data_IF_940841190117
#
_entry.id   IF_940841190117
#
_cell.length_a   1.000
_cell.length_b   1.000
_cell.length_c   1.000
_cell.angle_alpha   90.00
_cell.angle_beta   90.00
_cell.angle_gamma   90.00
#
_symmetry.space_group_name_H-M   'P 1'
#
loop_
_entity.id
_entity.type
_entity.pdbx_description
1 polymer ?
#
# COMPACT_ATOMS: atom_id res chain seq x y z
N UNK A 1 -13.73 -21.89 -16.59
CA UNK A 1 -14.46 -21.50 -15.41
C UNK A 1 -13.24 -20.33 -14.93
N UNK A 2 -14.03 -18.77 -14.83
CA UNK A 2 -13.71 -17.85 -14.34
C UNK A 2 -13.04 -17.92 -13.24
N UNK A 3 -11.71 -17.34 -12.56
CA UNK A 3 -11.16 -17.14 -11.02
C UNK A 3 -11.93 -16.54 -10.74
N UNK A 4 -12.96 -16.49 -9.64
CA UNK A 4 -13.42 -14.92 -9.38
C UNK A 4 -12.48 -14.35 -8.20
N UNK A 5 -10.88 -15.00 -7.85
CA UNK A 5 -9.61 -14.48 -7.02
C UNK A 5 -9.06 -13.41 -7.42
N UNK A 6 -9.37 -13.53 -9.08
CA UNK A 6 -8.49 -11.89 -10.00
C UNK A 6 -9.50 -11.04 -9.30
N UNK A 7 -10.62 -10.97 -9.06
CA UNK A 7 -11.43 -9.89 -8.53
C UNK A 7 -11.01 -9.37 -7.18
N UNK A 8 -10.28 -10.10 -6.65
CA UNK A 8 -9.41 -9.80 -5.42
C UNK A 8 -8.31 -9.32 -5.25
N UNK A 9 -7.77 -9.31 -7.07
CA UNK A 9 -6.33 -8.60 -6.63
C UNK A 9 -6.27 -7.20 -7.13
N UNK A 10 -7.62 -6.55 -7.54
CA UNK A 10 -8.15 -5.04 -7.58
C UNK A 10 -8.66 -4.72 -6.51
N UNK A 11 -9.39 -5.34 -5.59
CA UNK A 11 -9.60 -4.63 -4.18
C UNK A 11 -8.21 -4.52 -3.02
N UNK A 12 -7.34 -6.02 -3.38
CA UNK A 12 -6.29 -5.61 -2.40
C UNK A 12 -5.00 -4.65 -3.09
N UNK A 13 -5.06 -4.27 -4.44
CA UNK A 13 -4.21 -3.24 -4.92
C UNK A 13 -5.11 -1.81 -4.65
N UNK A 14 -6.28 -1.75 -4.53
CA UNK A 14 -7.19 -0.54 -4.14
C UNK A 14 -6.99 -0.70 -2.72
N UNK A 15 -6.81 -0.97 -1.52
CA UNK A 15 -6.77 -1.31 -0.35
C UNK A 15 -4.70 -0.53 -0.02
N UNK A 16 -3.99 -1.58 -1.08
CA UNK A 16 -2.53 -1.05 -0.65
C UNK A 16 -2.43 0.38 -1.09
N UNK A 17 -3.65 0.69 -2.07
CA UNK A 17 -2.89 2.47 -2.52
C UNK A 17 -3.67 3.62 -1.79
N UNK A 18 -5.04 3.15 -0.87
CA UNK A 18 -5.45 3.66 0.07
C UNK A 18 -4.53 4.26 1.17
N UNK A 19 -4.47 3.06 1.99
CA UNK A 19 -3.41 2.84 2.75
C UNK A 19 -1.95 4.42 2.68
N UNK A 20 -1.83 4.64 0.98
CA UNK A 20 -0.56 5.42 1.08
C UNK A 20 -0.75 6.99 1.89
N UNK A 21 0.33 7.20 2.14
CA UNK A 21 0.58 8.60 3.10
C UNK A 21 0.25 9.82 2.19
N UNK A 22 0.28 9.52 1.15
CA UNK A 22 0.49 10.77 -0.21
C UNK A 22 -1.05 11.24 -0.32
N UNK A 23 -2.12 11.03 0.11
CA UNK A 23 -3.50 11.70 0.12
C UNK A 23 -3.39 12.40 1.18
N UNK A 24 -2.90 11.96 2.59
CA UNK A 24 -2.74 12.87 3.92
C UNK A 24 -1.79 13.70 3.87
N UNK A 25 -0.75 13.62 3.75
CA UNK A 25 0.16 14.87 3.35
C UNK A 25 -0.17 15.94 2.30
N UNK A 26 -0.93 15.71 1.53
CA UNK A 26 -1.81 17.07 0.41
C UNK A 26 -2.50 17.11 1.14
N UNK A 27 -3.44 16.80 1.81
CA UNK A 27 -4.41 17.33 3.05
C UNK A 27 -4.42 18.27 3.75
N UNK A 28 -2.42 18.15 4.38
CA UNK A 28 -1.85 18.61 5.47
C UNK A 28 -1.30 19.72 4.36
N UNK A 29 -1.20 20.20 3.71
CA UNK A 29 -0.77 21.15 2.65
C UNK A 29 0.65 20.57 2.26
N UNK A 30 1.43 19.71 1.96
CA UNK A 30 2.53 19.53 1.76
C UNK A 30 2.40 18.33 0.68
N UNK A 31 2.99 19.28 -0.39
CA UNK A 31 2.58 18.97 -1.98
C UNK A 31 3.95 18.24 -2.28
N UNK A 32 4.89 18.07 -1.58
CA UNK A 32 6.19 17.57 -2.18
C UNK A 32 6.27 16.79 -1.69
N UNK A 33 5.19 15.23 -2.22
CA UNK A 33 5.73 13.86 -1.62
C UNK A 33 6.06 13.04 -2.47
N UNK A 34 7.08 13.51 -3.03
CA UNK A 34 7.59 11.97 -3.99
C UNK A 34 7.83 10.79 -3.04
N UNK A 35 8.56 11.01 -2.20
CA UNK A 35 9.18 10.39 -1.69
C UNK A 35 8.32 10.27 -0.03
N UNK A 36 7.78 9.52 0.08
CA UNK A 36 7.34 9.23 1.77
C UNK A 36 7.73 9.15 2.64
N UNK A 37 9.13 8.56 2.91
CA UNK A 37 10.15 8.71 3.85
C UNK A 37 10.67 10.08 4.11
N UNK A 38 11.04 10.55 3.13
CA UNK A 38 12.15 11.91 2.95
C UNK A 38 10.71 13.20 2.99
N UNK A 39 9.47 13.17 2.66
CA UNK A 39 8.62 14.33 2.72
C UNK A 39 8.22 13.80 4.62
N UNK A 40 8.15 12.57 5.19
CA UNK A 40 7.86 12.79 6.63
C UNK A 40 9.16 13.14 7.55
N UNK A 41 10.34 12.54 7.01
CA UNK A 41 11.46 13.11 7.72
C UNK A 41 11.86 15.50 7.57
N UNK A 42 11.59 15.79 6.32
CA UNK A 42 11.36 17.08 6.69
C UNK A 42 10.09 17.53 6.71
N UNK A 43 9.26 17.31 7.28
CA UNK A 43 7.93 17.41 8.12
C UNK A 43 8.31 17.74 9.34
N UNK A 44 9.11 16.70 10.09
CA UNK A 44 9.87 16.70 11.34
C UNK A 44 10.52 17.55 11.54
N UNK A 45 11.45 18.08 10.80
CA UNK A 45 12.32 19.07 10.40
C UNK A 45 12.27 20.37 10.92
N UNK A 46 10.65 20.60 9.82
CA UNK A 46 9.91 21.34 9.62
C UNK A 46 9.53 22.18 11.08
N UNK A 47 8.87 21.67 12.16
CA UNK A 47 8.59 21.89 13.46
C UNK A 47 7.28 22.25 13.15
N UNK A 48 6.91 22.34 12.06
CA UNK A 48 5.24 23.14 11.61
C UNK A 48 4.22 21.92 12.19
N UNK A 49 4.16 21.03 12.58
CA UNK A 49 3.48 20.27 12.54
C UNK A 49 3.41 19.59 14.63
N UNK A 50 2.17 18.76 14.59
CA UNK A 50 2.48 18.04 16.35
C UNK A 50 3.07 17.45 15.78
N UNK A 51 4.11 16.31 16.98
CA UNK A 51 4.20 15.34 17.10
C UNK A 51 2.94 13.47 16.92
N UNK A 52 1.77 14.17 17.76
CA UNK A 52 0.99 13.58 18.02
C UNK A 52 0.49 12.80 16.27
N UNK A 53 0.60 13.70 15.06
CA UNK A 53 0.07 13.92 13.94
C UNK A 53 1.22 13.22 13.12
N UNK A 54 2.59 13.87 13.26
CA UNK A 54 3.60 12.58 12.64
C UNK A 54 3.56 11.31 12.90
N UNK A 55 3.65 10.93 14.09
CA UNK A 55 3.54 9.62 14.89
C UNK A 55 2.62 9.06 14.18
N UNK A 56 0.87 9.80 14.13
CA UNK A 56 0.09 8.82 12.75
C UNK A 56 0.19 8.58 11.46
N UNK A 57 1.78 9.62 10.40
CA UNK A 57 1.62 9.87 9.37
C UNK A 57 2.56 8.61 9.62
N UNK A 58 3.52 8.14 10.42
CA UNK A 58 4.67 7.30 10.32
C UNK A 58 4.13 5.49 10.36
N UNK A 59 2.84 5.32 11.00
CA UNK A 59 2.69 4.56 11.06
C UNK A 59 1.39 4.33 10.17
N UNK A 60 1.11 4.64 9.57
CA UNK A 60 0.12 4.59 8.43
C UNK A 60 1.65 4.40 7.09
N UNK A 61 2.37 5.17 6.98
CA UNK A 61 3.67 4.66 6.46
C UNK A 61 4.35 3.14 6.38
N UNK A 62 4.13 2.72 7.59
CA UNK A 62 4.60 1.74 7.88
C UNK A 62 3.14 0.77 7.30
N UNK A 63 2.37 0.83 7.75
CA UNK A 63 1.00 0.26 6.93
C UNK A 63 0.86 0.00 5.67
N UNK A 64 1.50 1.32 5.07
CA UNK A 64 1.16 1.12 3.49
C UNK A 64 2.64 -0.01 2.76
N UNK A 65 4.23 -0.19 3.29
CA UNK A 65 4.83 -0.98 3.25
C UNK A 65 4.44 -1.94 3.34
N UNK A 66 3.98 -2.63 4.52
CA UNK A 66 3.77 -3.63 5.25
C UNK A 66 2.49 -4.52 3.72
N UNK A 67 1.19 -3.31 3.30
CA UNK A 67 1.06 -3.45 2.65
C UNK A 67 1.20 -4.29 1.19
N UNK A 68 2.11 -3.61 0.58
CA UNK A 68 2.42 -3.47 -0.48
C UNK A 68 3.63 -4.74 -0.60
N UNK A 69 4.49 -5.01 0.60
CA UNK A 69 5.44 -6.38 0.88
C UNK A 69 3.88 -8.01 0.18
N UNK A 70 3.22 -7.76 1.29
CA UNK A 70 2.00 -8.86 1.67
C UNK A 70 1.02 -8.63 -0.15
N UNK A 71 0.87 -7.60 -0.54
CA UNK A 71 0.41 -7.41 -2.05
C UNK A 71 0.89 -8.49 -2.84
N UNK A 72 2.37 -8.51 -3.15
CA UNK A 72 3.18 -9.36 -4.02
C UNK A 72 3.31 -10.88 -3.72
N UNK A 73 3.02 -11.34 -2.05
CA UNK A 73 2.99 -12.79 -2.20
C UNK A 73 1.36 -12.87 -2.34
N UNK A 74 0.30 -12.09 -1.78
CA UNK A 74 -1.00 -12.64 -2.72
C UNK A 74 -1.56 -12.56 -4.00
N UNK A 75 -0.37 -11.74 -5.32
CA UNK A 75 -0.63 -11.74 -6.49
C UNK A 75 0.04 -13.23 -6.57
N UNK A 76 1.17 -13.72 -6.57
CA UNK A 76 1.94 -14.74 -6.30
C UNK A 76 0.83 -15.72 -5.96
N UNK A 77 0.71 -15.77 -4.89
CA UNK A 77 -0.19 -17.10 -4.87
C UNK A 77 -1.76 -17.16 -5.52
N UNK A 78 -1.86 -16.11 -6.06
CA UNK A 78 -3.24 -16.46 -6.85
C UNK A 78 -3.41 -16.44 -8.33
N UNK A 79 -1.98 -16.16 -8.75
CA UNK A 79 -1.65 -16.61 -10.24
C UNK A 79 -1.66 -17.88 -10.88
N UNK A 80 -0.61 -18.91 -9.73
CA UNK A 80 -0.32 -19.59 -10.15
C UNK A 80 -1.49 -21.17 -9.61
N UNK A 81 -2.38 -20.65 -9.06
CA UNK A 81 -3.66 -21.50 -8.65
C UNK A 81 -4.22 -21.63 -9.67
N UNK A 82 -4.68 -20.66 -10.79
CA UNK A 82 -5.20 -20.56 -11.89
C UNK A 82 -4.21 -21.39 -12.62
N UNK A 83 -3.32 -21.52 -12.85
CA UNK A 83 -2.68 -22.18 -13.99
C UNK A 83 -2.38 -23.89 -13.64
N UNK A 84 -2.60 -24.27 -11.81
CA UNK A 84 -2.46 -25.88 -11.55
C UNK A 84 -3.61 -26.44 -12.39
N UNK A 85 -4.29 -25.19 -12.25
CA UNK A 85 -6.76 -26.03 -12.32
C UNK A 85 -6.87 -26.82 -13.87
N UNK A 86 -6.15 -26.22 -14.43
CA UNK A 86 -5.97 -26.54 -15.99
C UNK A 86 -5.11 -28.18 -16.55
N UNK A 87 -4.30 -28.51 -15.75
CA UNK A 87 -3.45 -29.63 -16.09
C UNK A 87 -4.40 -30.65 -15.76
N UNK A 88 -4.97 -31.28 -17.30
CA UNK A 88 -5.56 -32.77 -17.03
C UNK A 88 -4.73 -33.89 -15.85
N UNK A 89 -5.90 -34.08 -15.20
CA UNK A 89 -5.48 -35.19 -14.48
C UNK A 89 -4.87 -36.21 -15.06
N UNK A 90 -3.70 -36.94 -15.43
CA UNK A 90 -2.99 -38.10 -16.26
C UNK A 90 -3.19 -39.04 -14.42
#
# INVERSE_FOLDING_TARGET
>A
MYNYSYALLFLAWFQCHTAATRFATICLGYRNNHNPRVALADMDKSGKYPSGLMAKLRRREAAHQNCLEMFGIFVAAVVPTSAVRGRPQA
#
